data_IF_009658868799
#
_entry.id   IF_009658868799
#
_cell.length_a   1.000
_cell.length_b   1.000
_cell.length_c   1.000
_cell.angle_alpha   90.00
_cell.angle_beta   90.00
_cell.angle_gamma   90.00
#
_symmetry.space_group_name_H-M   'P 1'
#
loop_
_entity.id
_entity.type
_entity.pdbx_description
1 polymer ?
#
# COMPACT_ATOMS: atom_id res chain seq x y z
N UNK A 1 -5.70 16.66 10.66
CA UNK A 1 -7.13 16.08 10.93
C UNK A 1 -7.88 17.01 12.06
N UNK A 2 -7.32 17.16 13.37
CA UNK A 2 -8.16 17.53 14.28
C UNK A 2 -8.28 19.52 14.04
N UNK A 3 -6.87 19.95 13.52
CA UNK A 3 -7.37 21.38 12.70
C UNK A 3 -7.73 21.77 11.74
N UNK A 4 -8.37 20.66 10.87
CA UNK A 4 -9.23 20.91 9.53
C UNK A 4 -10.71 20.36 10.41
N UNK A 5 -11.17 20.03 11.07
CA UNK A 5 -11.89 19.56 11.60
C UNK A 5 -12.47 20.96 12.28
N UNK A 6 -11.72 21.82 13.04
CA UNK A 6 -11.87 22.82 13.94
C UNK A 6 -12.02 24.22 13.15
N UNK A 7 -11.44 24.00 11.70
CA UNK A 7 -11.84 25.07 10.75
C UNK A 7 -13.03 24.89 10.31
N UNK A 8 -13.52 23.70 10.18
CA UNK A 8 -15.05 23.34 9.44
C UNK A 8 -16.01 23.67 10.56
N UNK A 9 -16.18 24.52 11.65
CA UNK A 9 -17.03 24.23 12.47
C UNK A 9 -18.27 25.10 12.09
N UNK A 10 -19.57 24.11 11.95
CA UNK A 10 -20.65 24.76 11.22
C UNK A 10 -21.29 24.60 9.84
N UNK A 11 -20.11 23.10 9.60
CA UNK A 11 -20.44 22.91 8.00
C UNK A 11 -20.56 21.47 8.44
N UNK A 12 -21.56 20.90 7.54
CA UNK A 12 -21.23 19.45 7.86
C UNK A 12 -20.26 18.90 6.75
N UNK A 13 -19.74 17.91 7.57
CA UNK A 13 -18.27 16.93 7.84
C UNK A 13 -18.70 15.72 7.69
N UNK A 14 -17.88 14.61 6.49
CA UNK A 14 -18.19 13.87 6.29
C UNK A 14 -17.02 13.07 7.25
N UNK A 15 -17.42 12.21 8.36
CA UNK A 15 -16.25 11.91 9.73
C UNK A 15 -15.86 10.61 9.35
N UNK A 16 -16.28 9.51 8.37
CA UNK A 16 -15.75 8.50 7.89
C UNK A 16 -14.79 8.85 6.79
N UNK A 17 -15.35 9.67 5.85
CA UNK A 17 -14.35 9.86 5.05
C UNK A 17 -13.23 10.62 5.42
N UNK A 18 -12.90 10.89 6.11
CA UNK A 18 -11.75 12.16 7.37
C UNK A 18 -11.02 10.92 8.10
N UNK A 19 -11.43 9.86 8.55
CA UNK A 19 -10.78 9.13 9.28
C UNK A 19 -10.32 8.50 7.93
N UNK A 20 -11.02 7.86 7.78
CA UNK A 20 -10.38 7.06 5.99
C UNK A 20 -9.48 7.57 5.79
N UNK A 21 -9.42 8.75 5.00
CA UNK A 21 -8.06 9.29 4.75
C UNK A 21 -7.13 9.82 5.65
N UNK A 22 -7.08 9.67 7.17
CA UNK A 22 -6.34 9.71 7.54
C UNK A 22 -5.70 8.29 8.05
N UNK A 23 -6.22 7.43 7.93
CA UNK A 23 -5.57 5.73 8.09
C UNK A 23 -5.18 5.84 7.25
N UNK A 24 -5.17 6.20 5.84
CA UNK A 24 -4.22 6.23 4.84
C UNK A 24 -3.10 6.40 4.58
N UNK A 25 -3.04 7.99 5.63
CA UNK A 25 -2.05 8.81 5.47
C UNK A 25 -0.97 7.95 6.35
N UNK A 26 -1.66 7.68 7.57
CA UNK A 26 -0.69 7.08 8.88
C UNK A 26 -0.18 5.53 8.51
N UNK A 27 -1.12 4.95 7.30
CA UNK A 27 -0.55 3.14 7.50
C UNK A 27 0.98 3.80 5.82
N UNK A 28 0.48 4.85 5.02
CA UNK A 28 1.72 4.55 3.78
C UNK A 28 2.80 5.36 4.60
N UNK A 29 2.38 6.63 5.55
CA UNK A 29 3.63 6.71 6.18
C UNK A 29 4.64 6.18 6.82
N UNK A 30 4.03 4.83 7.71
CA UNK A 30 4.63 3.96 8.56
C UNK A 30 5.06 3.19 7.83
N UNK A 31 4.56 2.82 6.22
CA UNK A 31 5.50 1.76 5.17
C UNK A 31 6.56 2.48 4.63
N UNK A 32 6.24 3.88 4.00
CA UNK A 32 7.60 4.08 2.88
C UNK A 32 7.68 5.39 3.37
N UNK A 33 7.57 6.37 4.22
CA UNK A 33 7.24 7.63 4.67
C UNK A 33 8.98 8.02 5.35
N UNK A 34 9.80 7.52 4.77
CA UNK A 34 11.47 7.81 5.04
C UNK A 34 12.24 7.47 3.66
N UNK A 35 11.14 6.87 2.68
CA UNK A 35 11.72 6.40 1.59
C UNK A 35 11.70 7.38 0.61
N UNK A 36 10.71 7.66 0.33
CA UNK A 36 10.37 8.69 -1.14
C UNK A 36 10.32 10.08 -0.66
N UNK A 37 10.87 11.21 -1.37
CA UNK A 37 10.78 12.43 -1.42
C UNK A 37 9.32 12.83 -1.13
N UNK A 38 8.91 13.93 -1.01
CA UNK A 38 8.05 14.99 -0.66
C UNK A 38 7.04 14.83 -1.89
N UNK A 39 7.13 15.12 -2.81
CA UNK A 39 6.55 15.11 -4.04
C UNK A 39 6.11 13.13 -4.44
N UNK A 40 6.66 12.74 -4.79
CA UNK A 40 6.52 11.12 -4.86
C UNK A 40 5.57 11.07 -3.86
N UNK A 41 6.27 10.85 -2.70
CA UNK A 41 5.13 10.45 -1.37
C UNK A 41 3.67 11.42 -1.32
N UNK A 42 3.21 12.12 -1.79
CA UNK A 42 2.05 12.75 -2.20
C UNK A 42 1.67 11.84 -3.43
N UNK A 43 2.19 12.16 -4.44
CA UNK A 43 1.67 11.29 -5.21
C UNK A 43 1.01 9.30 -5.40
N UNK A 44 2.22 8.71 -4.73
CA UNK A 44 2.60 7.57 -4.72
C UNK A 44 0.98 7.36 -3.69
N UNK A 45 0.78 7.70 -2.53
CA UNK A 45 -0.05 7.97 -1.45
C UNK A 45 -1.41 8.14 -2.03
N UNK A 46 -1.60 9.08 -2.72
CA UNK A 46 -3.13 9.19 -3.22
C UNK A 46 -3.52 8.28 -4.35
N UNK A 47 -2.32 8.05 -5.14
CA UNK A 47 -3.00 6.33 -6.13
C UNK A 47 -3.01 5.85 -5.36
N UNK A 48 -2.05 5.05 -4.09
CA UNK A 48 -2.54 4.09 -3.15
C UNK A 48 -4.06 4.06 -2.61
N UNK A 49 -4.22 5.63 -2.23
CA UNK A 49 -5.68 5.53 -2.04
C UNK A 49 -6.49 5.30 -2.67
N UNK A 50 -6.67 5.36 -3.96
CA UNK A 50 -7.49 5.54 -4.73
C UNK A 50 -7.87 3.61 -5.03
N UNK A 51 -6.21 3.01 -5.15
CA UNK A 51 -6.16 1.75 -5.57
C UNK A 51 -7.12 0.38 -4.46
N UNK A 52 -6.41 0.88 -2.80
CA UNK A 52 -7.75 0.14 -1.43
C UNK A 52 -8.84 0.50 -1.93
N UNK A 53 -9.45 1.85 -1.91
CA UNK A 53 -10.93 2.31 -2.41
C UNK A 53 -11.43 1.41 -3.09
N UNK A 54 -10.42 0.92 -4.29
CA UNK A 54 -11.47 -0.19 -5.17
C UNK A 54 -11.30 -1.06 -4.84
N UNK A 55 -10.03 -1.64 -3.88
CA UNK A 55 -10.61 -2.95 -3.34
C UNK A 55 -11.32 -2.88 -2.56
N UNK A 56 -11.26 -2.48 -1.74
CA UNK A 56 -12.47 -2.09 -0.76
C UNK A 56 -13.60 -2.15 -1.40
N UNK A 57 -14.18 -1.80 -2.37
CA UNK A 57 -15.53 -1.98 -3.38
C UNK A 57 -15.57 -3.16 -3.38
N UNK A 58 -15.08 -3.47 -4.39
CA UNK A 58 -14.80 -5.27 -4.86
C UNK A 58 -15.23 -6.28 -3.92
N UNK A 59 -14.19 -5.98 -2.53
CA UNK A 59 -14.35 -7.12 -1.92
C UNK A 59 -15.88 -6.77 -1.54
N UNK A 60 -16.45 -5.59 -1.34
CA UNK A 60 -17.56 -5.31 -0.58
C UNK A 60 -18.67 -5.98 -1.60
N UNK A 61 -18.55 -6.22 -3.05
CA UNK A 61 -19.38 -6.15 -3.80
C UNK A 61 -20.13 -7.48 -3.88
N UNK A 62 -21.35 -8.37 -4.18
CA UNK A 62 -21.35 -9.72 -3.79
C UNK A 62 -21.52 -10.14 -5.04
N UNK A 63 -20.43 -11.58 -5.10
CA UNK A 63 -20.15 -11.86 -6.17
C UNK A 63 -20.81 -12.89 -6.55
N UNK A 64 -21.57 -13.23 -7.58
CA UNK A 64 -22.29 -13.92 -8.14
C UNK A 64 -21.95 -15.64 -8.20
N UNK A 65 -20.48 -15.42 -9.05
CA UNK A 65 -19.63 -16.46 -8.74
C UNK A 65 -19.66 -17.51 -7.66
N UNK A 66 -19.35 -16.68 -6.43
CA UNK A 66 -19.03 -17.18 -4.97
C UNK A 66 -20.48 -17.82 -4.40
N UNK A 67 -21.69 -17.72 -5.60
CA UNK A 67 -23.07 -18.38 -5.14
C UNK A 67 -23.42 -19.27 -6.07
N UNK A 68 -22.86 -19.21 -7.33
CA UNK A 68 -23.15 -19.64 -8.44
C UNK A 68 -21.92 -20.76 -8.86
N UNK A 69 -21.14 -21.23 -8.72
CA UNK A 69 -19.54 -21.82 -8.98
C UNK A 69 -19.34 -22.02 -10.19
N UNK A 70 -20.66 -22.45 -11.02
CA UNK A 70 -20.45 -22.89 -12.21
C UNK A 70 -20.59 -21.51 -13.25
N UNK A 71 -20.74 -20.97 -12.99
CA UNK A 71 -20.37 -19.34 -13.66
C UNK A 71 -19.16 -18.70 -13.60
N UNK A 72 -18.20 -19.15 -12.50
CA UNK A 72 -16.86 -18.28 -12.46
C UNK A 72 -16.47 -18.82 -12.86
N UNK A 73 -16.32 -19.66 -14.31
CA UNK A 73 -15.10 -19.60 -15.50
C UNK A 73 -15.69 -18.45 -16.09
N UNK A 74 -16.84 -17.91 -16.29
CA UNK A 74 -17.18 -16.69 -17.50
C UNK A 74 -16.80 -15.01 -16.41
N UNK A 75 -16.37 -15.00 -15.67
CA UNK A 75 -15.78 -13.77 -14.65
C UNK A 75 -16.98 -12.53 -14.78
N UNK A 76 -18.48 -12.87 -14.69
CA UNK A 76 -19.16 -12.56 -15.15
C UNK A 76 -19.54 -10.95 -14.49
N UNK A 77 -18.89 -10.87 -13.37
CA UNK A 77 -18.41 -9.59 -13.30
C UNK A 77 -17.68 -8.56 -13.18
N UNK A 78 -16.39 -9.35 -14.31
CA UNK A 78 -15.47 -9.24 -14.07
C UNK A 78 -14.20 -8.94 -13.17
N UNK A 79 -14.26 -9.49 -12.10
CA UNK A 79 -13.60 -9.30 -10.62
C UNK A 79 -12.04 -10.06 -10.72
N UNK A 80 -12.44 -10.72 -11.20
CA UNK A 80 -10.69 -11.36 -12.10
C UNK A 80 -10.19 -10.39 -12.62
N UNK A 81 -10.08 -10.14 -13.83
CA UNK A 81 -9.58 -9.27 -14.41
C UNK A 81 -9.38 -7.73 -13.53
N UNK A 82 -10.60 -6.95 -12.58
CA UNK A 82 -10.38 -5.71 -11.93
C UNK A 82 -9.71 -6.21 -10.72
N UNK A 83 -8.85 -7.17 -9.97
CA UNK A 83 -8.26 -7.51 -9.26
C UNK A 83 -6.41 -7.54 -10.14
N UNK A 84 -6.72 -8.19 -11.26
CA UNK A 84 -5.03 -8.31 -12.15
C UNK A 84 -5.07 -6.94 -11.93
N UNK A 85 -6.04 -5.95 -12.47
CA UNK A 85 -5.55 -4.40 -12.60
C UNK A 85 -4.57 -3.95 -11.79
N UNK A 86 -5.66 -3.95 -10.23
CA UNK A 86 -5.14 -3.54 -9.18
C UNK A 86 -3.78 -4.25 -8.84
N UNK A 87 -3.64 -5.08 -8.73
CA UNK A 87 -2.42 -5.88 -8.41
C UNK A 87 -1.10 -5.38 -9.48
N UNK A 88 -1.32 -5.25 -10.70
CA UNK A 88 -0.47 -5.11 -11.77
C UNK A 88 -0.23 -3.39 -11.42
N UNK A 89 -0.96 -2.49 -10.84
CA UNK A 89 -0.69 -1.12 -10.00
C UNK A 89 -0.12 -1.83 -8.87
N UNK A 90 -0.32 -2.33 -8.29
CA UNK A 90 0.39 -2.09 -6.66
C UNK A 90 2.04 -2.55 -6.72
N UNK A 91 1.81 -4.10 -7.83
CA UNK A 91 3.29 -4.78 -8.05
C UNK A 91 4.07 -3.72 -8.60
N UNK A 92 3.97 -2.30 -9.89
CA UNK A 92 4.91 -1.21 -10.46
C UNK A 92 5.26 -0.58 -8.98
N UNK A 93 4.05 0.05 -8.50
CA UNK A 93 3.91 1.16 -7.29
C UNK A 93 5.14 0.69 -6.26
N UNK A 94 4.90 -0.64 -6.15
CA UNK A 94 6.28 -1.36 -4.99
C UNK A 94 7.21 -1.10 -5.52
N UNK A 95 7.94 -1.27 -6.85
CA UNK A 95 8.81 -1.78 -7.74
C UNK A 95 9.35 0.05 -7.67
N UNK A 96 8.89 1.22 -7.85
CA UNK A 96 9.40 2.68 -7.80
C UNK A 96 9.51 2.45 -6.35
N UNK A 97 8.99 2.46 -5.02
CA UNK A 97 8.77 2.92 -3.67
C UNK A 97 10.82 1.53 -3.70
N UNK A 98 10.73 0.39 -3.56
CA UNK A 98 11.60 -0.47 -3.56
C UNK A 98 12.80 0.23 -4.16
N UNK A 99 12.99 0.20 -5.74
CA UNK A 99 13.84 0.67 -6.04
C UNK A 99 14.17 2.33 -5.83
N UNK A 100 13.66 2.97 -5.44
CA UNK A 100 14.51 4.35 -4.75
C UNK A 100 14.87 3.85 -3.64
N UNK A 101 14.73 2.80 -3.01
CA UNK A 101 15.17 2.88 -1.72
C UNK A 101 16.63 1.99 -1.57
N UNK A 102 16.56 0.89 -2.42
CA UNK A 102 17.84 0.43 -2.87
C UNK A 102 19.62 1.39 -3.68
N UNK A 103 18.38 2.32 -4.33
CA UNK A 103 19.57 3.21 -4.56
C UNK A 103 19.53 4.16 -3.41
N UNK A 104 18.75 4.82 -2.53
CA UNK A 104 19.58 5.49 -1.02
C UNK A 104 20.53 4.97 -0.66
N UNK A 105 20.24 3.24 -0.38
CA UNK A 105 21.20 2.63 0.40
C UNK A 105 22.25 2.15 0.09
N UNK A 106 22.75 2.42 -1.28
CA UNK A 106 23.87 2.11 -2.50
C UNK A 106 24.61 3.57 -1.78
N UNK A 107 23.96 4.77 -1.87
CA UNK A 107 24.62 6.12 -1.96
C UNK A 107 25.34 6.54 -0.86
N UNK A 108 25.58 5.48 0.04
CA UNK A 108 26.29 5.72 1.41
C UNK A 108 25.69 6.33 2.64
N UNK A 109 24.58 6.85 2.75
CA UNK A 109 23.84 7.54 3.33
C UNK A 109 23.14 6.69 4.62
N UNK A 110 24.23 6.10 4.82
CA UNK A 110 24.04 4.73 5.95
C UNK A 110 24.15 5.79 7.14
N UNK A 111 24.27 6.86 7.31
CA UNK A 111 24.08 7.64 8.81
C UNK A 111 22.72 8.64 8.89
N UNK A 112 21.91 8.85 7.85
CA UNK A 112 20.89 9.67 8.23
C UNK A 112 19.50 8.68 9.66
N UNK A 113 19.83 9.46 10.71
CA UNK A 113 19.31 9.10 11.67
C UNK A 113 18.53 7.32 11.88
N UNK A 114 18.68 6.84 13.46
CA UNK A 114 18.05 5.95 14.05
C UNK A 114 16.61 6.49 14.24
N UNK A 115 16.24 7.50 13.44
CA UNK A 115 15.12 8.42 14.18
C UNK A 115 13.93 8.09 13.56
N UNK A 116 13.63 6.99 12.31
CA UNK A 116 12.55 6.73 11.74
C UNK A 116 12.98 5.65 11.17
N UNK A 117 13.37 4.31 10.91
CA UNK A 117 13.17 3.16 10.02
C UNK A 117 11.93 3.03 9.47
N UNK A 118 11.27 3.03 8.14
CA UNK A 118 9.79 2.50 8.11
C UNK A 118 9.84 1.32 7.76
N UNK A 119 8.80 0.78 7.78
CA UNK A 119 8.80 -1.09 7.61
C UNK A 119 8.99 -1.25 6.55
N UNK A 120 9.41 -0.89 5.40
CA UNK A 120 9.96 -1.13 4.47
C UNK A 120 11.61 -1.54 4.56
N UNK A 121 12.20 -0.83 5.64
CA UNK A 121 13.26 -0.92 5.56
C UNK A 121 13.89 -1.99 6.53
N UNK A 122 12.76 -2.09 7.35
CA UNK A 122 12.93 -3.16 8.21
C UNK A 122 12.82 -4.56 7.53
N UNK A 123 12.02 -4.65 6.44
CA UNK A 123 11.85 -5.89 6.07
C UNK A 123 12.87 -6.05 5.02
N UNK A 124 13.98 -5.17 3.88
CA UNK A 124 14.63 -5.23 3.25
C UNK A 124 16.07 -5.39 4.31
N UNK A 125 16.43 -4.81 5.36
CA UNK A 125 17.43 -5.13 6.41
C UNK A 125 16.79 -6.98 6.26
N UNK A 126 15.87 -7.37 7.12
CA UNK A 126 15.44 -8.86 7.27
C UNK A 126 15.73 -9.98 5.84
N UNK A 127 15.61 -9.15 4.87
CA UNK A 127 15.91 -9.87 3.67
C UNK A 127 17.84 -10.01 3.67
N UNK A 128 18.00 -9.06 3.66
CA UNK A 128 19.60 -9.06 3.39
C UNK A 128 20.44 -10.29 4.99
N UNK A 129 19.60 -10.54 6.03
CA UNK A 129 20.32 -11.40 6.93
C UNK A 129 20.71 -12.83 6.12
N UNK A 130 21.66 -13.33 6.08
CA UNK A 130 22.54 -14.72 5.66
C UNK A 130 21.72 -15.87 6.80
N UNK A 131 21.18 -15.98 7.42
CA UNK A 131 21.10 -16.79 8.40
C UNK A 131 19.64 -17.41 8.61
N UNK A 132 18.85 -16.81 7.16
CA UNK A 132 17.54 -17.61 6.69
C UNK A 132 17.30 -19.20 6.32
N UNK A 133 16.95 -20.26 6.68
CA UNK A 133 16.82 -21.52 6.13
C UNK A 133 15.93 -21.66 5.14
N UNK A 134 14.92 -20.21 5.32
CA UNK A 134 14.33 -20.22 3.33
C UNK A 134 14.31 -19.02 3.13
N UNK A 135 14.85 -18.65 1.84
CA UNK A 135 14.96 -17.10 1.27
C UNK A 135 13.91 -16.34 1.79
N UNK A 136 14.21 -15.28 1.87
CA UNK A 136 13.08 -13.99 1.99
C UNK A 136 13.79 -13.56 1.21
N UNK A 137 12.60 -12.66 -0.03
CA UNK A 137 12.83 -12.08 -1.09
C UNK A 137 11.69 -11.20 -1.22
N UNK A 138 12.20 -10.06 -2.66
CA UNK A 138 11.29 -9.33 -2.89
C UNK A 138 9.52 -9.45 -3.16
N UNK A 139 9.69 -10.70 -3.20
CA UNK A 139 8.23 -11.46 -3.41
C UNK A 139 7.86 -11.55 -2.49
N UNK A 140 8.33 -11.88 -1.61
CA UNK A 140 7.19 -12.06 0.02
C UNK A 140 7.25 -11.15 0.97
N UNK A 141 7.93 -9.83 0.24
CA UNK A 141 8.11 -8.68 0.82
C UNK A 141 6.61 -7.95 0.09
N UNK A 142 6.89 -8.15 -0.88
CA UNK A 142 5.43 -7.33 -2.14
C UNK A 142 4.08 -8.29 -1.71
N UNK A 143 3.96 -9.33 -1.14
CA UNK A 143 3.19 -9.90 -0.74
C UNK A 143 2.57 -9.83 0.33
N UNK A 144 3.39 -9.73 1.82
CA UNK A 144 3.18 -8.94 2.48
C UNK A 144 2.31 -7.92 2.55
N UNK A 145 2.43 -6.70 2.00
CA UNK A 145 1.88 -5.55 2.12
C UNK A 145 0.49 -5.71 0.99
N UNK A 146 0.38 -7.01 -0.03
CA UNK A 146 -0.79 -7.26 -0.68
C UNK A 146 -1.97 -7.50 -0.25
N UNK A 147 -1.19 -8.70 0.77
CA UNK A 147 -2.49 -9.80 1.58
C UNK A 147 -3.67 -9.04 1.57
N UNK A 148 -4.57 -9.90 0.65
CA UNK A 148 -6.15 -10.12 0.04
C UNK A 148 -6.07 -11.57 0.03
N UNK A 149 -6.38 -12.40 0.93
CA UNK A 149 -6.63 -13.55 0.62
C UNK A 149 -8.13 -13.76 0.13
#
# INVERSE_FOLDING_TARGET
>A
MVNHINSNVGCPIDIGEKVLDNMFHLITSMLWGGTLDKEDRQRVSLEFQQVIKEIVKLLGEPNVSDLFPALAIFDIQGMVRKMKKLHLWFDRSFDVVINQRLEMDRGGNLNSDIGKKDFLQVLLEFKDQEEHKTPFTITHIKALFLVIS
#
